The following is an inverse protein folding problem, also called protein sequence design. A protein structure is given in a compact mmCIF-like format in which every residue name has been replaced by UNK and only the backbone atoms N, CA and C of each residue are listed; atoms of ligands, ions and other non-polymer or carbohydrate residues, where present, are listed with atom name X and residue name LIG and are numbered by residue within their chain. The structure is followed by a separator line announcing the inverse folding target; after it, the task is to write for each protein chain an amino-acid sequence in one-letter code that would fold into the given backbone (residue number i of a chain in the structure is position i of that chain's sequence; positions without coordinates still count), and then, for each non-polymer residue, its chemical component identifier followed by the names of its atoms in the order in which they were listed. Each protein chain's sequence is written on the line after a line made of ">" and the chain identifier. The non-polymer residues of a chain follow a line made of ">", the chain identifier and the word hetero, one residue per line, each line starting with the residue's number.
data_IF_178588839961
#
_entry.id   IF_178588839961
#
_cell.length_a   1.000
_cell.length_b   1.000
_cell.length_c   1.000
_cell.angle_alpha   90.00
_cell.angle_beta   90.00
_cell.angle_gamma   90.00
#
_symmetry.space_group_name_H-M   'P 1'
#
loop_
_entity.id
_entity.type
_entity.pdbx_description
1 polymer ?
#
# COMPACT_ATOMS: atom_id res chain seq x y z
N UNK A 1 -2.83 -35.15 -7.58
CA UNK A 1 -3.30 -34.83 -6.47
C UNK A 1 -3.25 -33.46 -6.32
N UNK A 2 -4.25 -32.09 -6.22
CA UNK A 2 -3.92 -30.97 -6.14
C UNK A 2 -4.77 -30.37 -4.64
N UNK A 3 -3.74 -30.83 -3.55
CA UNK A 3 -4.41 -30.32 -2.20
C UNK A 3 -4.84 -29.00 -2.11
N UNK A 4 -5.89 -29.03 -2.06
CA UNK A 4 -6.99 -27.72 -2.20
C UNK A 4 -7.06 -27.34 -1.05
N UNK A 5 -6.87 -28.16 0.06
CA UNK A 5 -7.43 -28.15 1.49
C UNK A 5 -6.48 -26.93 2.44
N UNK A 6 -5.48 -26.29 1.83
CA UNK A 6 -4.88 -24.98 2.40
C UNK A 6 -5.33 -23.95 1.38
N UNK A 7 -5.99 -23.71 1.01
CA UNK A 7 -6.72 -22.43 0.19
C UNK A 7 -7.42 -21.56 1.20
N UNK A 8 -6.91 -20.46 1.68
CA UNK A 8 -6.93 -19.56 2.15
C UNK A 8 -8.43 -18.79 1.72
N UNK A 9 -9.93 -19.65 3.10
CA UNK A 9 -10.88 -18.84 2.47
C UNK A 9 -10.90 -17.46 3.07
N UNK A 10 -10.95 -16.32 1.42
CA UNK A 10 -11.06 -14.85 2.01
C UNK A 10 -12.81 -14.88 2.08
N UNK A 11 -13.13 -14.47 3.42
CA UNK A 11 -14.84 -13.50 3.50
C UNK A 11 -15.14 -13.33 2.02
N UNK A 12 -15.86 -13.45 1.57
CA UNK A 12 -16.55 -13.19 0.36
C UNK A 12 -17.86 -12.08 1.09
N UNK A 13 -18.25 -11.44 1.52
CA UNK A 13 -18.72 -10.19 2.25
C UNK A 13 -17.22 -9.05 2.35
N UNK A 14 -17.61 -7.80 1.71
CA UNK A 14 -16.89 -6.60 2.16
C UNK A 14 -17.38 -6.35 4.00
N UNK A 15 -16.50 -6.39 4.53
CA UNK A 15 -16.59 -6.22 5.83
C UNK A 15 -16.58 -4.21 5.63
N UNK A 16 -17.32 -4.45 6.76
CA UNK A 16 -17.74 -2.82 7.22
C UNK A 16 -16.08 -2.40 7.76
N UNK A 17 -15.94 -1.07 7.54
CA UNK A 17 -14.15 -0.45 7.95
C UNK A 17 -14.14 -0.04 9.23
N UNK A 18 -13.48 -0.79 10.36
CA UNK A 18 -13.08 -0.22 11.61
C UNK A 18 -13.04 1.05 11.79
N UNK A 19 -13.71 1.18 12.72
CA UNK A 19 -13.56 2.67 13.35
C UNK A 19 -12.32 2.49 14.11
N UNK A 20 -11.25 3.88 13.67
CA UNK A 20 -10.09 4.28 13.75
C UNK A 20 -9.59 5.85 14.00
N UNK A 21 -8.78 6.23 15.00
CA UNK A 21 -8.59 7.78 14.65
C UNK A 21 -7.96 8.33 12.64
N UNK A 22 -8.18 9.41 12.73
CA UNK A 22 -7.57 9.95 11.46
C UNK A 22 -6.52 10.10 11.86
N UNK A 23 -5.34 9.79 11.03
CA UNK A 23 -3.78 9.50 11.05
C UNK A 23 -3.28 10.42 9.71
N UNK A 24 -2.36 11.49 9.91
CA UNK A 24 -2.09 12.34 8.37
C UNK A 24 -0.62 11.80 8.04
N UNK A 25 -0.64 11.93 6.72
CA UNK A 25 1.18 11.28 6.06
C UNK A 25 1.39 12.47 4.99
N UNK A 26 1.74 13.82 5.51
CA UNK A 26 1.67 14.65 4.93
C UNK A 26 0.62 15.18 4.32
N UNK A 27 0.47 15.24 2.84
CA UNK A 27 -1.12 16.24 2.58
C UNK A 27 -2.08 14.64 2.69
N UNK A 28 -2.11 13.57 2.74
CA UNK A 28 -2.92 12.30 3.35
C UNK A 28 -3.65 11.72 4.28
N UNK A 29 -4.30 11.48 4.65
CA UNK A 29 -5.23 11.52 5.68
C UNK A 29 -5.95 9.84 5.65
N UNK A 30 -5.24 8.93 6.41
CA UNK A 30 -5.86 7.61 6.72
C UNK A 30 -6.47 7.44 7.70
N UNK A 31 -7.72 6.25 8.06
CA UNK A 31 -8.50 6.05 8.94
C UNK A 31 -9.58 6.80 8.91
N UNK A 32 -10.75 6.57 10.12
CA UNK A 32 -11.88 7.24 10.16
C UNK A 32 -12.51 7.07 8.63
N UNK A 33 -13.05 8.17 8.43
CA UNK A 33 -14.27 8.11 7.24
C UNK A 33 -13.20 8.32 5.87
N UNK A 34 -12.18 8.43 5.65
CA UNK A 34 -11.39 8.44 4.53
C UNK A 34 -11.26 7.42 3.76
N UNK A 35 -10.88 7.69 2.55
CA UNK A 35 -10.90 6.45 1.61
C UNK A 35 -9.57 5.80 1.72
N UNK A 36 -9.80 4.31 1.36
CA UNK A 36 -8.46 3.35 1.82
C UNK A 36 -7.33 3.98 0.67
N UNK A 37 -6.00 4.25 1.14
CA UNK A 37 -5.10 4.76 0.05
C UNK A 37 -4.22 3.12 -0.16
N UNK A 38 -4.08 3.14 -1.28
CA UNK A 38 -3.26 2.99 -2.18
C UNK A 38 -1.69 2.89 -1.94
N UNK A 39 -0.74 1.79 -1.21
CA UNK A 39 1.24 1.70 -0.83
C UNK A 39 0.96 1.07 -1.74
N UNK A 40 2.69 1.63 -2.00
CA UNK A 40 3.61 0.78 -2.60
C UNK A 40 4.68 0.71 -1.91
N UNK A 41 5.57 -0.34 -1.98
CA UNK A 41 7.22 0.03 -1.51
C UNK A 41 8.31 -0.19 -2.38
N UNK A 42 9.70 0.72 -2.80
CA UNK A 42 10.68 0.53 -3.50
C UNK A 42 11.43 -0.78 -3.82
N UNK A 43 11.74 -1.69 -4.44
CA UNK A 43 12.98 -2.62 -5.00
C UNK A 43 14.49 -1.74 -5.06
N UNK A 44 14.86 -0.54 -5.37
CA UNK A 44 15.59 -0.31 -5.75
C UNK A 44 16.40 -0.48 -4.62
N UNK A 45 17.95 -0.18 -4.76
CA UNK A 45 18.77 -0.29 -3.68
C UNK A 45 18.47 0.97 -3.18
N UNK A 46 18.41 1.21 -1.52
CA UNK A 46 17.80 2.49 -1.18
C UNK A 46 19.46 3.39 -1.04
N UNK A 47 20.38 3.28 -1.14
CA UNK A 47 20.97 3.87 -1.45
C UNK A 47 21.87 4.47 -2.80
N UNK A 48 20.80 4.07 -3.76
CA UNK A 48 20.79 4.54 -5.28
C UNK A 48 19.99 5.63 -5.66
N UNK A 49 19.80 6.56 -4.86
CA UNK A 49 19.28 8.00 -4.71
C UNK A 49 18.46 7.71 -6.21
N UNK A 50 18.93 7.63 -7.25
CA UNK A 50 18.29 7.73 -8.75
C UNK A 50 17.89 6.94 -9.06
N UNK A 51 18.17 5.54 -8.88
CA UNK A 51 16.96 4.59 -8.95
C UNK A 51 15.90 4.65 -8.21
N UNK A 52 15.73 4.97 -7.09
CA UNK A 52 14.35 5.09 -5.86
C UNK A 52 13.39 6.29 -6.37
N UNK A 53 14.26 7.06 -6.38
CA UNK A 53 13.46 8.41 -7.10
C UNK A 53 12.89 8.22 -8.20
N UNK A 54 13.89 7.87 -9.72
CA UNK A 54 13.02 7.06 -10.95
C UNK A 54 11.60 5.66 -10.36
N UNK A 55 12.11 4.86 -9.40
CA UNK A 55 11.00 3.72 -9.32
C UNK A 55 9.46 4.59 -8.91
N UNK A 56 10.07 6.04 -7.94
CA UNK A 56 8.79 6.14 -7.33
C UNK A 56 8.16 7.28 -8.15
N UNK A 57 8.54 7.81 -9.02
CA UNK A 57 7.69 8.23 -10.36
C UNK A 57 7.00 7.18 -10.83
N UNK A 58 7.62 5.94 -11.19
CA UNK A 58 6.58 5.16 -12.32
C UNK A 58 5.65 4.74 -11.19
N UNK A 59 5.65 4.85 -9.72
CA UNK A 59 4.76 3.89 -8.75
C UNK A 59 3.77 5.03 -9.16
N UNK A 60 4.36 6.63 -8.60
CA UNK A 60 3.00 7.70 -8.84
C UNK A 60 2.33 7.73 -10.23
N UNK A 61 3.14 7.75 -11.34
CA UNK A 61 2.02 7.72 -12.20
C UNK A 61 1.07 6.60 -12.55
N UNK A 62 1.76 5.09 -12.18
CA UNK A 62 0.31 4.24 -11.41
C UNK A 62 -0.88 4.37 -10.67
N UNK A 63 -0.53 5.75 -9.99
CA UNK A 63 -1.43 6.08 -9.44
C UNK A 63 -1.29 5.65 -7.88
N UNK A 64 -0.33 5.19 -7.21
CA UNK A 64 0.17 5.27 -6.03
C UNK A 64 0.64 6.31 -4.94
N UNK A 65 -0.29 6.83 -4.19
CA UNK A 65 -0.32 7.84 -3.58
C UNK A 65 0.66 7.76 -2.49
N UNK A 66 1.06 6.57 -2.03
CA UNK A 66 2.18 6.29 -0.84
C UNK A 66 3.19 5.91 -1.35
N UNK A 67 4.56 5.63 -0.96
CA UNK A 67 5.61 4.99 -1.26
C UNK A 67 6.04 5.11 -0.28
N UNK A 68 6.73 3.98 0.07
CA UNK A 68 7.56 3.31 1.18
C UNK A 68 9.08 2.94 0.80
N UNK A 69 10.26 3.44 1.69
CA UNK A 69 11.66 2.82 0.78
C UNK A 69 12.31 2.39 2.23
N UNK A 70 12.69 1.25 1.70
CA UNK A 70 13.69 0.58 3.12
C UNK A 70 14.77 1.58 3.81
N UNK A 71 15.32 1.17 4.62
CA UNK A 71 16.06 2.30 5.63
C UNK A 71 17.33 1.02 6.02
#
# INVERSE_FOLDING_TARGET
>A
MNDESHRPQFPTRIAERHPTREVRIGPLRIGAQHPILIQSMTIADTCDTDAVVSEIRQLHEAGCPLVRVTA
#
